data_IF_020219165544
#
_entry.id   IF_020219165544
#
_cell.length_a   1.000
_cell.length_b   1.000
_cell.length_c   1.000
_cell.angle_alpha   90.00
_cell.angle_beta   90.00
_cell.angle_gamma   90.00
#
_symmetry.space_group_name_H-M   'P 1'
#
loop_
_entity.id
_entity.type
_entity.pdbx_description
1 polymer ?
#
# COMPACT_ATOMS: atom_id res chain seq x y z
N UNK A 1 4.41 -37.95 -6.83
CA UNK A 1 4.78 -37.19 -5.31
C UNK A 1 4.41 -35.94 -5.88
N UNK A 2 3.24 -35.58 -5.20
CA UNK A 2 2.58 -34.69 -5.28
C UNK A 2 3.52 -33.29 -4.92
N UNK A 3 4.18 -32.13 -5.40
CA UNK A 3 4.94 -31.36 -4.64
C UNK A 3 4.12 -30.68 -3.59
N UNK A 4 4.61 -30.93 -2.15
CA UNK A 4 3.82 -30.11 -1.46
C UNK A 4 3.91 -28.46 -1.89
N UNK A 5 2.82 -27.92 -2.57
CA UNK A 5 3.09 -26.62 -3.00
C UNK A 5 3.39 -25.68 -1.37
N UNK A 6 4.41 -25.53 -0.99
CA UNK A 6 3.97 -24.36 -0.13
C UNK A 6 2.78 -23.04 -0.01
N UNK A 7 2.20 -22.89 0.88
CA UNK A 7 0.96 -22.14 0.84
C UNK A 7 1.14 -20.60 0.24
N UNK A 8 0.86 -19.92 -0.36
CA UNK A 8 0.89 -18.80 -1.22
C UNK A 8 1.05 -17.84 0.10
N UNK A 9 1.57 -16.86 -0.04
CA UNK A 9 1.10 -15.62 0.98
C UNK A 9 0.04 -14.91 1.25
N UNK A 10 -0.43 -14.85 2.16
CA UNK A 10 -1.81 -14.60 2.33
C UNK A 10 -2.11 -12.61 2.31
N UNK A 11 -2.36 -12.01 1.11
CA UNK A 11 -2.43 -10.84 1.21
C UNK A 11 -3.90 -9.71 1.47
N UNK A 12 -4.21 -8.91 2.71
CA UNK A 12 -5.19 -8.17 2.68
C UNK A 12 -5.33 -6.88 2.37
N UNK A 13 -5.77 -6.35 1.61
CA UNK A 13 -5.98 -5.29 1.26
C UNK A 13 -7.20 -4.11 2.26
N UNK A 14 -6.26 -2.96 2.58
CA UNK A 14 -7.23 -1.96 3.20
C UNK A 14 -7.38 -0.45 2.39
N UNK A 15 -8.60 -0.18 2.29
CA UNK A 15 -8.68 0.88 1.18
C UNK A 15 -10.24 1.91 1.74
N UNK A 16 -10.09 2.89 1.58
CA UNK A 16 -11.22 4.07 1.95
C UNK A 16 -12.00 4.57 0.70
N UNK A 17 -11.95 4.51 -0.72
CA UNK A 17 -12.58 5.10 -1.50
C UNK A 17 -12.81 4.17 -2.93
N UNK A 18 -11.91 4.77 -4.02
CA UNK A 18 -12.03 4.19 -4.98
C UNK A 18 -11.28 2.78 -5.54
N UNK A 19 -10.56 2.30 -4.97
CA UNK A 19 -9.71 1.35 -5.27
C UNK A 19 -8.89 1.30 -6.20
N UNK A 20 -8.40 2.04 -7.37
CA UNK A 20 -7.68 1.83 -8.15
C UNK A 20 -6.19 1.19 -8.02
N UNK A 21 -5.34 1.41 -6.75
CA UNK A 21 -4.38 0.73 -6.65
C UNK A 21 -4.70 -0.82 -6.19
N UNK A 22 -6.21 -1.43 -5.40
CA UNK A 22 -6.41 -2.63 -5.34
C UNK A 22 -6.90 -3.14 -6.68
N UNK A 23 -6.89 -2.28 -7.66
CA UNK A 23 -7.42 -3.04 -8.81
C UNK A 23 -6.05 -3.32 -9.42
N UNK A 24 -5.05 -2.64 -9.48
CA UNK A 24 -3.95 -2.71 -10.31
C UNK A 24 -3.16 -4.24 -9.48
N UNK A 25 -3.69 -4.52 -8.23
CA UNK A 25 -3.18 -5.83 -7.36
C UNK A 25 -3.80 -6.95 -7.92
N UNK A 26 -5.26 -6.26 -7.71
CA UNK A 26 -5.99 -7.47 -8.10
C UNK A 26 -5.71 -8.04 -9.49
N UNK A 27 -5.35 -6.88 -10.48
CA UNK A 27 -4.92 -7.44 -11.89
C UNK A 27 -3.92 -8.10 -11.87
N UNK A 28 -2.99 -7.93 -11.11
CA UNK A 28 -1.15 -8.21 -11.20
C UNK A 28 -1.90 -9.90 -10.45
N UNK A 29 -2.44 -10.16 -9.30
CA UNK A 29 -2.30 -11.37 -8.98
C UNK A 29 -2.96 -12.55 -9.73
N UNK A 30 -3.99 -12.23 -10.81
CA UNK A 30 -4.42 -13.17 -12.24
C UNK A 30 -3.43 -13.72 -12.73
N UNK A 31 -2.18 -13.57 -12.81
CA UNK A 31 -0.95 -13.64 -13.31
C UNK A 31 -0.60 -14.96 -12.82
N UNK A 32 -0.72 -15.91 -13.51
CA UNK A 32 -0.32 -17.45 -13.28
C UNK A 32 0.52 -17.61 -11.92
N UNK A 33 1.89 -17.27 -12.50
CA UNK A 33 3.19 -16.92 -11.20
C UNK A 33 3.10 -15.59 -9.98
N UNK A 34 1.94 -15.37 -10.01
CA UNK A 34 1.53 -14.21 -8.76
C UNK A 34 2.02 -15.20 -7.38
N UNK A 35 3.21 -14.40 -6.61
CA UNK A 35 3.41 -15.28 -5.70
C UNK A 35 2.50 -14.97 -4.29
N UNK A 36 1.09 -14.73 -4.40
CA UNK A 36 0.65 -14.42 -3.22
C UNK A 36 -0.76 -14.45 -3.63
N UNK A 37 -1.69 -14.54 -2.35
CA UNK A 37 -3.74 -14.12 -2.68
C UNK A 37 -3.87 -13.40 -2.58
N UNK A 38 -4.58 -12.44 -2.64
CA UNK A 38 -5.67 -11.49 -2.05
C UNK A 38 -6.88 -12.25 -1.76
N UNK A 39 -6.93 -12.38 -0.54
CA UNK A 39 -7.65 -13.25 0.53
C UNK A 39 -8.72 -12.28 0.97
N UNK A 40 -8.66 -10.93 1.25
CA UNK A 40 -9.76 -10.36 1.60
C UNK A 40 -9.56 -8.83 1.39
N UNK A 41 -10.36 -7.55 1.45
CA UNK A 41 -10.37 -6.47 1.64
C UNK A 41 -11.32 -5.99 2.21
N UNK A 42 -10.48 -4.97 3.16
CA UNK A 42 -11.38 -4.36 4.10
C UNK A 42 -11.45 -2.95 3.95
N UNK A 43 -12.61 -2.28 4.19
CA UNK A 43 -12.96 -0.79 4.11
C UNK A 43 -13.35 0.09 5.12
N UNK A 44 -12.82 1.09 5.67
CA UNK A 44 -13.17 2.01 6.67
C UNK A 44 -14.77 2.81 5.82
N UNK A 45 -15.15 2.75 4.51
CA UNK A 45 -16.24 3.55 4.50
C UNK A 45 -17.35 2.20 3.71
N UNK A 46 -18.27 2.07 4.28
CA UNK A 46 -19.37 1.21 3.86
C UNK A 46 -19.43 1.12 2.21
N UNK A 47 -19.13 2.54 1.52
CA UNK A 47 -19.81 2.96 0.12
C UNK A 47 -18.82 3.40 -0.63
N UNK A 48 -17.81 2.58 -0.36
CA UNK A 48 -15.80 2.32 -1.02
C UNK A 48 -16.70 1.83 -2.25
N UNK A 49 -15.85 2.17 -3.23
CA UNK A 49 -16.33 1.49 -4.82
C UNK A 49 -15.18 0.28 -4.65
N UNK A 50 -13.93 0.18 -4.09
CA UNK A 50 -13.14 -0.77 -3.74
C UNK A 50 -13.65 -1.86 -3.06
N UNK A 51 -14.75 -2.11 -2.88
CA UNK A 51 -15.47 -3.07 -1.90
C UNK A 51 -16.00 -3.38 -3.09
N UNK A 52 -16.88 -2.96 -4.38
CA UNK A 52 -17.58 -3.70 -5.58
C UNK A 52 -16.09 -4.19 -6.18
N UNK A 53 -15.12 -3.47 -6.40
CA UNK A 53 -13.66 -4.48 -7.11
C UNK A 53 -13.62 -5.35 -6.73
N UNK A 54 -13.68 -5.92 -5.36
CA UNK A 54 -13.35 -6.94 -4.42
C UNK A 54 -14.48 -7.89 -4.69
N UNK A 55 -15.25 -7.62 -4.52
CA UNK A 55 -16.84 -8.46 -4.91
C UNK A 55 -16.39 -9.29 -6.05
N UNK A 56 -16.09 -8.33 -7.59
CA UNK A 56 -16.35 -8.01 -9.00
C UNK A 56 -15.19 -9.22 -9.31
N UNK A 57 -14.33 -9.33 -8.39
CA UNK A 57 -13.04 -10.17 -8.28
C UNK A 57 -13.24 -11.58 -7.40
N UNK A 58 -14.47 -11.86 -6.94
CA UNK A 58 -14.52 -12.94 -5.57
C UNK A 58 -13.72 -12.99 -4.56
N UNK A 59 -13.37 -11.73 -4.24
CA UNK A 59 -12.77 -11.75 -3.32
C UNK A 59 -13.37 -11.56 -1.93
N UNK A 60 -13.59 -11.84 -0.65
CA UNK A 60 -13.58 -11.62 0.35
C UNK A 60 -13.93 -10.06 1.09
N UNK A 61 -14.91 -9.65 1.38
CA UNK A 61 -14.85 -8.26 2.07
C UNK A 61 -15.72 -8.12 3.08
N UNK A 62 -14.91 -7.30 3.93
CA UNK A 62 -15.38 -6.84 5.39
C UNK A 62 -15.76 -5.28 5.53
N UNK A 63 -16.24 -4.43 6.33
CA UNK A 63 -16.68 -3.21 6.61
C UNK A 63 -16.41 -3.03 7.77
N UNK A 64 -15.33 -2.12 8.55
CA UNK A 64 -14.99 -1.73 9.83
C UNK A 64 -15.60 0.03 9.66
N UNK A 65 -17.17 0.69 9.95
CA UNK A 65 -17.25 1.68 9.59
C UNK A 65 -16.53 2.77 10.70
N UNK A 66 -15.62 3.55 10.17
CA UNK A 66 -15.10 4.27 11.64
C UNK A 66 -16.05 5.09 12.06
N UNK A 67 -17.20 5.43 11.81
CA UNK A 67 -18.02 6.55 12.07
C UNK A 67 -18.94 5.94 13.05
N UNK A 68 -18.46 4.46 13.38
CA UNK A 68 -19.53 4.12 14.31
C UNK A 68 -18.65 3.63 15.66
N UNK A 69 -17.55 4.37 16.10
CA UNK A 69 -16.76 4.15 17.22
C UNK A 69 -16.52 5.54 17.55
N UNK A 70 -16.23 5.40 18.95
CA UNK A 70 -15.91 7.11 19.41
C UNK A 70 -14.69 7.30 19.69
N UNK A 71 -13.51 6.51 19.36
CA UNK A 71 -11.96 6.57 19.47
C UNK A 71 -11.75 5.95 18.41
N UNK A 72 -10.32 6.10 17.76
CA UNK A 72 -9.61 5.54 16.75
C UNK A 72 -9.18 4.03 17.73
N UNK A 73 -8.61 3.98 19.22
CA UNK A 73 -8.11 3.34 19.70
C UNK A 73 -9.80 1.58 19.35
N UNK A 74 -11.12 1.93 19.71
CA UNK A 74 -11.95 1.30 19.46
C UNK A 74 -12.37 1.15 18.30
N UNK A 75 -11.84 1.91 17.26
CA UNK A 75 -12.15 1.48 15.73
C UNK A 75 -10.83 0.28 15.23
N UNK A 76 -9.81 0.54 15.43
CA UNK A 76 -8.49 -0.01 15.38
C UNK A 76 -8.43 -1.36 16.08
N UNK A 77 -8.58 -1.52 17.51
CA UNK A 77 -9.20 -2.82 17.84
C UNK A 77 -10.40 -3.45 17.17
N UNK A 78 -11.48 -3.40 16.35
CA UNK A 78 -12.38 -4.18 16.04
C UNK A 78 -11.61 -4.17 14.12
N UNK A 79 -10.79 -3.48 13.41
CA UNK A 79 -10.43 -3.62 12.68
C UNK A 79 -9.32 -4.58 12.54
N UNK A 80 -8.26 -4.21 13.63
CA UNK A 80 -7.67 -5.53 13.87
C UNK A 80 -7.71 -7.18 14.02
N UNK A 81 -9.05 -7.08 15.04
CA UNK A 81 -10.01 -8.07 15.13
C UNK A 81 -10.82 -9.21 13.59
N UNK A 82 -10.83 -8.22 13.10
CA UNK A 82 -11.63 -8.28 11.64
C UNK A 82 -10.38 -9.27 10.59
N UNK A 83 -9.05 -8.26 10.72
CA UNK A 83 -7.66 -8.63 9.88
C UNK A 83 -7.19 -9.89 10.63
N UNK A 84 -7.33 -10.48 11.73
CA UNK A 84 -6.76 -11.54 12.21
C UNK A 84 -7.50 -12.42 11.68
N UNK A 85 -8.73 -12.68 11.58
CA UNK A 85 -9.74 -13.56 10.97
C UNK A 85 -9.52 -14.27 10.16
N UNK A 86 -9.05 -13.06 9.11
CA UNK A 86 -8.30 -13.61 7.65
C UNK A 86 -6.67 -13.82 8.02
N UNK A 87 -5.75 -14.23 8.94
CA UNK A 87 -4.32 -14.78 9.36
C UNK A 87 -3.79 -14.03 7.79
N UNK A 88 -3.59 -12.91 7.74
CA UNK A 88 -2.56 -12.38 6.54
C UNK A 88 -1.42 -12.54 6.70
N UNK A 89 -0.30 -12.38 5.64
CA UNK A 89 1.01 -12.47 5.74
C UNK A 89 1.56 -11.28 5.69
N UNK A 90 0.62 -10.66 4.88
CA UNK A 90 1.28 -9.27 4.37
C UNK A 90 -0.65 -8.20 4.55
N UNK A 91 -0.49 -7.02 5.08
CA UNK A 91 -1.61 -5.94 4.97
C UNK A 91 -1.16 -5.06 3.64
N UNK A 92 -1.83 -4.50 3.08
CA UNK A 92 -1.32 -3.81 1.87
C UNK A 92 -2.42 -2.33 2.41
N UNK A 93 -1.78 -0.96 2.50
CA UNK A 93 -2.73 0.11 2.23
C UNK A 93 -2.86 0.76 0.96
N UNK A 94 -4.01 0.31 0.37
CA UNK A 94 -4.58 1.20 -1.17
C UNK A 94 -4.79 2.09 -1.14
N UNK A 95 -4.77 3.41 -0.36
CA UNK A 95 -5.65 4.82 -0.11
C UNK A 95 -6.42 4.60 1.07
N UNK A 96 -5.75 3.96 2.39
CA UNK A 96 -6.39 4.08 3.61
C UNK A 96 -6.31 5.09 4.46
N UNK A 97 -7.24 6.22 4.13
CA UNK A 97 -7.65 7.37 4.77
C UNK A 97 -7.68 7.30 6.07
N UNK A 98 -6.68 6.71 6.91
CA UNK A 98 -7.03 6.50 8.35
C UNK A 98 -5.55 7.01 9.15
N UNK A 99 -5.38 7.28 9.79
CA UNK A 99 -3.99 7.39 11.29
C UNK A 99 -4.49 6.14 11.83
N UNK A 100 -3.79 4.61 11.74
CA UNK A 100 -3.67 3.47 13.07
C UNK A 100 -2.57 4.30 14.18
N UNK A 101 -3.36 3.73 14.89
CA UNK A 101 -2.61 3.85 16.10
C UNK A 101 -1.48 2.96 16.06
N UNK A 102 -0.30 3.36 16.89
CA UNK A 102 1.12 2.88 17.98
C UNK A 102 0.73 1.61 17.88
N UNK A 103 -0.22 1.13 19.01
CA UNK A 103 -0.50 -0.39 19.13
C UNK A 103 -0.82 -1.28 17.51
N UNK A 104 -2.18 -0.60 17.14
CA UNK A 104 -2.27 -1.09 15.84
C UNK A 104 -1.13 -1.50 14.92
N UNK A 105 -0.20 -0.83 14.65
CA UNK A 105 1.06 -0.83 14.14
C UNK A 105 2.26 -1.66 14.29
N UNK A 106 2.34 -1.53 15.71
CA UNK A 106 3.23 -2.57 16.57
C UNK A 106 2.70 -3.94 16.21
N UNK A 107 0.99 -4.18 16.03
CA UNK A 107 0.51 -5.54 16.32
C UNK A 107 1.20 -6.62 14.58
N UNK A 108 1.33 -5.33 13.97
CA UNK A 108 1.88 -5.69 12.31
C UNK A 108 2.83 -5.53 12.19
N UNK A 109 4.03 -5.24 12.58
CA UNK A 109 5.33 -4.69 12.36
C UNK A 109 5.82 -5.28 11.68
N UNK A 110 6.89 -4.80 10.56
CA UNK A 110 7.13 -5.66 9.37
C UNK A 110 6.00 -6.58 8.34
N UNK A 111 4.88 -6.24 8.73
CA UNK A 111 3.63 -6.92 7.60
C UNK A 111 2.77 -5.52 7.03
N UNK A 112 3.51 -4.61 7.14
CA UNK A 112 2.34 -3.66 6.69
C UNK A 112 3.22 -2.72 5.29
N UNK A 113 2.66 -2.44 5.05
CA UNK A 113 2.89 -1.64 3.31
C UNK A 113 2.38 -0.83 2.97
N UNK A 114 2.47 0.31 2.69
CA UNK A 114 1.56 1.41 2.21
C UNK A 114 2.30 2.22 0.82
N UNK A 115 1.50 2.16 -0.03
CA UNK A 115 1.67 3.55 -1.16
C UNK A 115 1.56 5.16 -0.89
N UNK A 116 2.52 5.55 -0.87
CA UNK A 116 2.31 7.53 -0.92
C UNK A 116 2.60 8.37 -2.22
N UNK A 117 1.96 9.28 -2.35
CA UNK A 117 1.68 9.65 -3.79
C UNK A 117 2.57 11.06 -3.58
N UNK A 118 4.04 10.96 -2.65
CA UNK A 118 5.12 11.66 -3.06
C UNK A 118 6.49 10.88 -3.26
N UNK A 119 7.79 11.72 -3.75
CA UNK A 119 9.08 11.18 -3.01
C UNK A 119 9.32 11.09 -1.88
N UNK A 120 8.97 10.48 -0.75
CA UNK A 120 9.26 10.34 0.62
C UNK A 120 10.65 10.47 0.51
N UNK A 121 11.56 11.75 1.65
CA UNK A 121 10.76 11.99 2.82
C UNK A 121 9.80 13.44 2.55
N UNK A 122 9.73 13.91 0.95
CA UNK A 122 8.89 15.02 0.56
C UNK A 122 7.67 14.89 0.82
N UNK A 123 6.76 15.91 1.22
CA UNK A 123 5.77 15.68 1.00
C UNK A 123 4.37 14.81 1.96
N UNK A 124 5.32 14.30 3.36
CA UNK A 124 3.99 13.33 3.90
C UNK A 124 2.51 14.66 4.11
N UNK A 125 1.62 13.39 4.28
CA UNK A 125 0.52 14.18 4.38
C UNK A 125 -0.50 13.94 3.43
N UNK A 126 -1.00 15.04 3.14
CA UNK A 126 -1.93 15.25 2.43
C UNK A 126 -1.89 15.76 1.37
N UNK A 127 -2.47 16.26 0.68
CA UNK A 127 -2.15 17.31 -0.98
C UNK A 127 -1.33 17.37 -1.57
N UNK A 128 -0.54 16.01 -1.52
CA UNK A 128 1.09 15.93 -2.17
C UNK A 128 1.43 16.51 -3.55
N UNK A 129 0.34 16.37 -4.59
CA UNK A 129 0.62 17.06 -5.63
C UNK A 129 0.24 18.80 -6.08
N UNK A 130 -0.85 19.25 -5.15
CA UNK A 130 -0.62 20.86 -5.11
C UNK A 130 0.40 21.09 -4.04
N UNK A 131 0.73 20.37 -3.09
CA UNK A 131 2.15 21.09 -2.42
C UNK A 131 3.39 21.09 -3.39
N UNK A 132 3.85 20.22 -3.80
CA UNK A 132 4.44 20.03 -5.11
C UNK A 132 4.77 20.81 -6.25
N UNK A 133 3.59 21.19 -7.13
CA UNK A 133 3.40 22.39 -7.39
C UNK A 133 3.46 23.58 -7.29
N UNK A 134 2.82 24.13 -5.81
CA UNK A 134 3.39 25.05 -5.65
C UNK A 134 5.07 25.30 -4.91
N UNK A 135 5.51 24.08 -4.50
CA UNK A 135 6.99 24.50 -4.05
C UNK A 135 7.96 24.79 -5.44
N UNK A 136 7.13 24.56 -6.93
CA UNK A 136 8.14 24.81 -8.00
C UNK A 136 8.73 23.65 -8.02
N UNK A 137 8.43 22.38 -7.70
CA UNK A 137 9.17 21.01 -7.82
C UNK A 137 8.62 20.65 -9.58
N UNK A 138 10.23 20.05 -9.97
CA UNK A 138 10.42 19.64 -11.35
C UNK A 138 9.73 18.06 -11.39
N UNK A 139 9.77 17.54 -10.24
CA UNK A 139 9.74 15.90 -10.38
C UNK A 139 9.28 15.81 -9.46
N UNK A 140 7.97 14.71 -9.61
CA UNK A 140 7.22 14.40 -8.45
C UNK A 140 7.05 12.87 -8.54
N UNK A 141 6.51 12.22 -7.74
CA UNK A 141 6.36 10.74 -7.71
C UNK A 141 6.13 10.08 -6.85
N UNK A 142 5.99 8.95 -6.81
CA UNK A 142 5.22 7.67 -5.76
C UNK A 142 6.33 6.90 -4.78
N UNK A 143 6.18 7.03 -3.74
CA UNK A 143 6.98 5.71 -2.59
C UNK A 143 6.14 4.32 -1.82
N UNK A 144 6.59 3.09 -2.20
CA UNK A 144 5.87 2.46 -1.21
C UNK A 144 7.13 2.00 0.06
N UNK A 145 6.41 2.37 1.44
CA UNK A 145 7.04 2.01 2.42
C UNK A 145 6.74 0.81 3.03
N UNK A 146 8.12 0.36 4.21
CA UNK A 146 6.66 -0.34 5.26
C UNK A 146 6.41 1.10 6.58
N UNK A 147 5.37 0.43 7.02
CA UNK A 147 4.07 1.20 7.82
C UNK A 147 4.96 1.04 8.84
N UNK A 148 5.30 2.69 9.51
CA UNK A 148 5.58 2.48 11.13
C UNK A 148 4.68 3.56 12.05
N UNK A 149 5.07 4.33 13.35
CA UNK A 149 4.41 4.99 14.07
C UNK A 149 4.25 5.92 13.95
N UNK A 150 5.21 6.26 13.22
CA UNK A 150 5.55 7.57 12.05
C UNK A 150 4.73 7.96 11.24
N UNK A 151 3.93 8.84 10.70
CA UNK A 151 3.19 8.84 9.80
C UNK A 151 3.91 9.12 8.48
N UNK A 152 4.02 8.05 7.23
CA UNK A 152 4.40 8.01 6.10
C UNK A 152 6.30 8.19 6.73
N UNK A 153 6.82 7.65 7.71
CA UNK A 153 8.08 7.90 7.99
C UNK A 153 8.91 6.23 7.59
N UNK A 154 8.04 5.55 7.59
CA UNK A 154 8.59 4.29 7.53
C UNK A 154 9.56 4.07 6.57
N UNK A 155 10.83 3.24 6.27
CA UNK A 155 11.84 2.89 5.87
C UNK A 155 10.81 2.28 4.02
N UNK A 156 11.19 3.15 3.41
CA UNK A 156 11.26 3.17 1.87
C UNK A 156 11.39 2.29 1.22
N UNK A 157 10.77 1.21 0.28
CA UNK A 157 11.32 -0.05 -0.58
C UNK A 157 11.56 0.71 -1.99
N UNK A 158 10.87 1.32 -2.28
CA UNK A 158 10.83 1.83 -3.70
C UNK A 158 10.42 2.90 -3.94
N UNK A 159 10.94 3.59 -5.11
CA UNK A 159 10.30 4.92 -5.39
C UNK A 159 10.14 4.77 -7.20
N UNK A 160 9.23 5.43 -7.53
CA UNK A 160 8.96 6.00 -8.81
C UNK A 160 8.54 7.43 -9.35
N UNK A 161 9.26 8.16 -10.14
CA UNK A 161 9.71 9.52 -10.80
C UNK A 161 8.55 9.96 -11.70
N UNK A 162 8.24 11.10 -11.68
CA UNK A 162 7.33 11.98 -12.94
C UNK A 162 7.65 13.19 -13.34
N UNK A 163 7.75 13.60 -14.12
CA UNK A 163 8.08 14.83 -14.85
C UNK A 163 7.11 15.68 -14.09
N UNK A 164 7.12 16.88 -13.41
CA UNK A 164 6.49 17.98 -13.76
C UNK A 164 6.27 19.40 -15.06
N UNK A 165 5.57 18.48 -15.61
CA UNK A 165 5.12 19.97 -16.97
C UNK A 165 4.84 21.06 -16.12
N UNK A 166 5.11 22.43 -17.11
CA UNK A 166 5.08 23.69 -16.98
C UNK A 166 3.16 24.13 -16.57
N UNK A 167 2.28 22.90 -17.32
CA UNK A 167 1.40 23.25 -16.98
C UNK A 167 0.45 22.01 -16.82
N UNK A 168 0.93 21.17 -15.83
CA UNK A 168 0.59 20.68 -15.00
C UNK A 168 -0.32 21.21 -13.79
N UNK A 169 -1.50 20.70 -13.56
CA UNK A 169 -2.73 21.16 -12.58
C UNK A 169 -2.43 19.95 -11.40
N UNK A 170 -2.71 19.83 -10.07
CA UNK A 170 -3.12 18.27 -9.42
C UNK A 170 -3.76 17.64 -9.31
N UNK A 171 -4.15 17.30 -10.71
CA UNK A 171 -4.86 16.51 -10.83
C UNK A 171 -4.34 15.46 -11.81
N UNK A 172 -4.03 16.48 -13.35
CA UNK A 172 -3.09 16.10 -14.16
C UNK A 172 -1.78 15.33 -13.08
N UNK A 173 -1.13 15.76 -12.77
CA UNK A 173 -0.09 15.51 -12.03
C UNK A 173 -0.26 13.79 -11.05
N UNK A 174 -1.45 13.83 -10.35
CA UNK A 174 -2.47 12.60 -9.42
C UNK A 174 -2.41 11.68 -11.07
N UNK A 175 -2.86 11.80 -11.67
CA UNK A 175 -3.04 11.01 -12.74
C UNK A 175 -1.68 10.34 -13.61
N UNK A 176 -0.74 11.05 -13.60
CA UNK A 176 0.70 10.67 -14.31
C UNK A 176 1.07 9.70 -12.88
N UNK A 177 0.91 10.55 -11.26
CA UNK A 177 1.49 9.68 -10.29
C UNK A 177 0.83 8.01 -10.18
N UNK A 178 -0.17 7.83 -10.78
CA UNK A 178 -1.43 7.32 -10.47
C UNK A 178 -0.92 5.96 -11.50
N UNK A 179 -0.21 5.99 -12.72
CA UNK A 179 0.12 4.94 -13.31
C UNK A 179 1.20 4.81 -13.19
N UNK A 180 2.33 5.24 -11.80
CA UNK A 180 3.67 4.86 -11.76
C UNK A 180 3.04 3.99 -10.42
N UNK A 181 2.10 4.73 -9.19
CA UNK A 181 1.52 3.51 -8.62
C UNK A 181 1.00 1.47 -8.77
N UNK A 182 0.12 2.13 -10.03
CA UNK A 182 -0.49 0.91 -10.60
C UNK A 182 0.64 -0.09 -11.47
N UNK A 183 2.01 0.24 -11.24
CA UNK A 183 2.80 0.06 -11.73
C UNK A 183 3.87 -0.91 -10.72
N UNK A 184 4.23 0.18 -9.90
CA UNK A 184 5.20 -0.14 -8.75
C UNK A 184 4.59 -0.90 -7.80
N UNK A 185 3.12 -0.49 -7.00
CA UNK A 185 2.85 -1.29 -6.29
C UNK A 185 2.70 -2.91 -6.22
N UNK A 186 1.85 -3.15 -7.50
CA UNK A 186 2.01 -5.18 -7.63
C UNK A 186 3.54 -5.63 -7.45
N UNK A 187 4.04 -4.32 -8.00
CA UNK A 187 6.01 -5.33 -8.05
C UNK A 187 6.38 -5.21 -6.50
N UNK A 188 6.04 -4.32 -5.78
CA UNK A 188 6.91 -4.58 -4.11
C UNK A 188 5.73 -5.34 -3.29
N UNK A 189 4.86 -5.85 -3.67
CA UNK A 189 3.98 -6.90 -2.87
C UNK A 189 4.56 -8.17 -3.62
N UNK A 190 4.65 -8.25 -5.07
CA UNK A 190 5.48 -9.35 -4.95
C UNK A 190 6.73 -9.80 -4.62
N UNK A 191 7.55 -9.08 -4.48
CA UNK A 191 8.81 -8.83 -3.97
C UNK A 191 8.83 -9.23 -2.24
N UNK A 192 8.25 -8.72 -1.73
CA UNK A 192 7.46 -9.19 0.12
C UNK A 192 7.11 -10.43 -0.17
N UNK A 193 5.97 -11.24 -1.24
CA UNK A 193 5.50 -12.35 -0.98
C UNK A 193 6.86 -13.13 -1.61
N UNK A 194 7.31 -13.03 -2.43
CA UNK A 194 8.74 -13.56 -2.38
C UNK A 194 9.43 -14.23 -1.90
N UNK A 195 9.54 -13.03 -0.38
CA UNK A 195 10.61 -13.13 0.84
C UNK A 195 11.63 -12.07 0.24
N UNK A 196 11.81 -11.66 -0.73
CA UNK A 196 12.83 -10.54 -0.99
C UNK A 196 12.97 -9.36 -0.04
N UNK A 197 12.48 -8.55 -0.29
CA UNK A 197 11.51 -7.74 0.49
C UNK A 197 11.67 -7.77 2.15
N UNK A 198 12.49 -7.28 2.99
CA UNK A 198 12.07 -7.70 4.24
C UNK A 198 12.26 -6.39 5.06
N UNK A 199 11.45 -5.68 6.64
CA UNK A 199 11.81 -4.94 7.43
C UNK A 199 12.61 -5.59 8.38
N UNK A 200 14.28 -4.70 8.47
CA UNK A 200 14.94 -4.79 9.53
C UNK A 200 14.63 -4.16 10.83
N UNK A 201 15.66 -3.75 11.17
CA UNK A 201 15.42 -2.68 12.75
C UNK A 201 15.12 -1.71 12.16
N UNK A 202 15.46 -0.66 11.12
CA UNK A 202 15.14 0.82 11.03
C UNK A 202 15.00 0.78 8.94
N UNK A 203 15.54 -0.28 8.77
CA UNK A 203 16.46 -0.21 7.03
C UNK A 203 15.43 -1.34 6.82
N UNK A 204 15.61 -1.41 5.11
CA UNK A 204 14.74 -2.35 4.02
C UNK A 204 16.06 -3.42 3.96
N UNK A 205 15.84 -3.97 3.83
CA UNK A 205 16.54 -5.75 3.47
C UNK A 205 16.53 -5.82 2.15
N UNK A 206 16.77 -6.22 0.97
CA UNK A 206 16.48 -6.43 -0.16
C UNK A 206 17.02 -8.28 -0.46
N UNK A 207 17.13 -9.13 -0.68
CA UNK A 207 17.59 -10.41 -0.82
C UNK A 207 18.69 -10.54 -0.01
N UNK A 208 18.13 -10.36 1.53
CA UNK A 208 19.00 -10.31 2.72
C UNK A 208 20.25 -9.13 2.47
N UNK A 209 20.47 -8.57 2.17
CA UNK A 209 21.32 -7.37 2.17
C UNK A 209 20.21 -5.71 2.64
N UNK A 210 20.91 -4.74 3.52
CA UNK A 210 20.66 -3.66 3.49
C UNK A 210 20.40 -3.30 2.43
N UNK A 211 19.43 -2.36 2.39
CA UNK A 211 19.05 -1.98 0.50
C UNK A 211 19.78 -0.20 1.12
N UNK A 212 20.81 0.23 0.58
CA UNK A 212 21.65 1.91 0.80
C UNK A 212 20.33 2.95 -0.07
N UNK A 213 19.69 2.78 -0.35
CA UNK A 213 18.81 3.76 -1.11
C UNK A 213 17.59 3.07 -1.61
N UNK A 214 16.46 3.85 -1.72
CA UNK A 214 14.82 3.00 -2.12
C UNK A 214 15.13 3.04 -3.54
N UNK A 215 14.57 1.09 -4.04
CA UNK A 215 14.72 0.64 -4.99
C UNK A 215 13.94 2.10 -6.55
N UNK A 216 14.67 2.01 -7.78
CA UNK A 216 13.73 2.55 -9.00
C UNK A 216 13.55 2.09 -9.66
N UNK A 217 12.22 1.60 -10.29
CA UNK A 217 11.86 1.30 -12.01
C UNK A 217 12.78 1.77 -12.72
N UNK A 218 13.26 1.39 -13.93
CA UNK A 218 14.05 1.90 -14.91
C UNK A 218 12.75 2.75 -15.56
N UNK A 219 13.38 3.97 -16.24
CA UNK A 219 13.01 5.00 -16.66
C UNK A 219 12.58 4.12 -18.01
N UNK A 220 11.57 3.66 -18.95
CA UNK A 220 10.78 2.86 -19.60
C UNK A 220 11.12 4.04 -20.80
#
# INVERSE_FOLDING_TARGET
MKADQTPLPRILVLASGSGTNLQALIDASREREFPGQIVAVGCNQPGAFALERAAQANIETFVVNHKNFGSREEFDASLMAEILRHNPDLIVLAGFMRILTTDFVRAFRGKMLNIHPSLLPKYTGLKTHQRALEAGDNVHGVSIHFVTEELDGGPVIAQAEVSIAPDDTPESLAEKVKEKEHVLYPIVVRWFCEGRVQLGSDYVMFDGKPLSAPMRLPDN
#
